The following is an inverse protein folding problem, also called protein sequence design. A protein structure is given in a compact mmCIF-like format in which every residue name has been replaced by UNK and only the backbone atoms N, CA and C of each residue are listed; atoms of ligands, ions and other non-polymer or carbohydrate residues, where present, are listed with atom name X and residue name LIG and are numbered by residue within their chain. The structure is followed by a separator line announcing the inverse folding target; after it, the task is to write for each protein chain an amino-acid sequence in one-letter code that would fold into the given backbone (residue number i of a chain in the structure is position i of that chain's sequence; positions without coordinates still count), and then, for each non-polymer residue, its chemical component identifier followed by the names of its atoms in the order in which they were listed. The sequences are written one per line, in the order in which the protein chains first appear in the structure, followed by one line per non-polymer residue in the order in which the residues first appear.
data_IF_145002345980
#
_entry.id   IF_145002345980
#
_cell.length_a   1.000
_cell.length_b   1.000
_cell.length_c   1.000
_cell.angle_alpha   90.00
_cell.angle_beta   90.00
_cell.angle_gamma   90.00
#
_symmetry.space_group_name_H-M   'P 1'
#
loop_
_entity.id
_entity.type
_entity.pdbx_description
1 polymer ?
#
# COMPACT_ATOMS: atom_id res chain seq x y z
N UNK A 1 0.41 -4.40 14.12
CA UNK A 1 1.50 -5.47 14.34
C UNK A 1 1.66 -6.30 15.46
N UNK A 2 1.94 -7.58 15.45
CA UNK A 2 1.48 -8.46 16.46
C UNK A 2 3.04 -9.42 16.63
N UNK A 3 3.62 -9.59 17.91
CA UNK A 3 5.15 -10.02 18.33
C UNK A 3 4.96 -11.29 17.79
N UNK A 4 3.87 -11.95 18.12
CA UNK A 4 3.32 -13.19 18.42
C UNK A 4 3.54 -14.17 16.66
N UNK A 5 3.86 -13.46 15.53
CA UNK A 5 4.23 -14.01 14.71
C UNK A 5 6.02 -13.91 13.88
N UNK A 6 6.53 -13.13 14.74
CA UNK A 6 7.62 -12.66 14.11
C UNK A 6 7.40 -12.05 13.16
N UNK A 7 6.89 -11.71 12.75
CA UNK A 7 6.69 -10.20 11.66
C UNK A 7 6.80 -8.53 11.85
N UNK A 8 6.83 -8.39 13.03
CA UNK A 8 7.81 -7.33 14.13
C UNK A 8 8.72 -6.71 13.29
N UNK A 9 8.89 -5.54 12.67
CA UNK A 9 9.92 -4.91 11.95
C UNK A 9 11.10 -4.40 12.02
N UNK A 10 10.56 -4.22 13.61
CA UNK A 10 11.27 -3.34 14.87
C UNK A 10 11.44 -1.66 14.70
N UNK A 11 12.38 -1.25 14.43
CA UNK A 11 12.46 -0.21 14.42
C UNK A 11 13.37 0.51 12.95
N UNK A 12 12.36 1.00 12.58
CA UNK A 12 12.92 1.56 10.93
C UNK A 12 13.77 2.51 10.95
N UNK A 13 14.67 3.08 10.21
CA UNK A 13 15.67 3.68 10.03
C UNK A 13 14.83 4.90 9.83
N UNK A 14 15.32 6.27 10.47
CA UNK A 14 14.47 7.96 10.40
C UNK A 14 14.01 7.95 8.77
N UNK A 15 14.64 7.50 8.10
CA UNK A 15 14.22 7.94 6.50
C UNK A 15 13.59 6.80 6.16
N UNK A 16 12.92 6.01 6.96
CA UNK A 16 11.66 4.84 6.84
C UNK A 16 10.83 4.92 7.28
N UNK A 17 10.52 5.54 8.08
CA UNK A 17 9.39 5.12 9.60
C UNK A 17 8.34 6.19 9.23
N UNK A 18 8.30 6.73 8.20
CA UNK A 18 7.42 7.80 7.45
C UNK A 18 6.59 6.69 6.20
N UNK A 19 7.20 5.31 6.00
CA UNK A 19 6.63 4.41 5.04
C UNK A 19 5.74 4.01 5.06
N UNK A 20 4.29 4.44 3.86
CA UNK A 20 3.23 4.46 3.67
C UNK A 20 2.70 2.61 3.78
N UNK A 21 1.83 2.06 4.58
CA UNK A 21 1.17 0.49 4.38
C UNK A 21 1.43 0.38 2.88
N UNK A 22 1.04 0.95 1.90
CA UNK A 22 0.96 0.61 0.37
C UNK A 22 2.14 0.85 -0.11
N UNK A 23 3.23 1.90 0.67
CA UNK A 23 4.38 1.10 -0.06
C UNK A 23 4.83 -0.37 0.70
N UNK A 24 4.64 -0.53 1.98
CA UNK A 24 4.97 -1.48 2.46
C UNK A 24 4.19 -3.13 1.93
N UNK A 25 2.95 -2.67 1.82
CA UNK A 25 2.28 -3.73 0.87
C UNK A 25 3.23 -4.24 -0.73
N UNK A 26 3.76 -3.08 -1.58
CA UNK A 26 4.55 -3.10 -2.61
C UNK A 26 5.93 -3.79 -2.15
N UNK A 27 5.87 -4.19 -1.16
CA UNK A 27 7.18 -4.68 -0.46
C UNK A 27 6.79 -6.38 0.14
N UNK A 28 5.86 -6.55 0.28
CA UNK A 28 5.36 -7.79 0.62
C UNK A 28 5.58 -8.82 -0.10
N UNK A 29 6.03 -10.11 0.18
CA UNK A 29 6.68 -11.60 -0.12
C UNK A 29 5.15 -12.12 0.04
N UNK A 30 4.30 -11.95 1.15
CA UNK A 30 2.91 -12.74 1.00
C UNK A 30 2.43 -11.60 1.33
N UNK A 31 1.21 -11.59 0.29
CA UNK A 31 -0.16 -10.85 0.40
C UNK A 31 -1.07 -12.41 0.67
N UNK A 32 -1.33 -11.54 2.31
CA UNK A 32 -2.57 -12.82 2.95
C UNK A 32 -3.78 -12.07 3.20
N UNK A 33 -3.87 -10.48 2.88
CA UNK A 33 -4.95 -9.90 3.18
C UNK A 33 -5.43 -9.02 1.96
N UNK A 34 -6.91 -9.11 1.49
CA UNK A 34 -7.63 -7.89 0.88
C UNK A 34 -7.96 -6.99 1.31
N UNK A 35 -7.94 -5.92 0.98
CA UNK A 35 -7.86 -4.49 2.03
C UNK A 35 -9.15 -3.66 1.02
N UNK A 36 -10.32 -3.57 1.70
CA UNK A 36 -11.72 -2.89 1.62
C UNK A 36 -11.33 -1.45 2.19
N UNK A 37 -11.62 -0.40 1.48
CA UNK A 37 -11.42 1.04 2.25
C UNK A 37 -12.91 1.71 1.66
N UNK A 38 -13.01 1.80 2.72
CA UNK A 38 -14.89 2.52 2.76
C UNK A 38 -14.30 4.62 2.53
N UNK A 39 -14.62 5.19 1.99
CA UNK A 39 -14.50 6.61 1.84
C UNK A 39 -15.71 6.95 1.84
N UNK A 40 -15.96 7.73 3.02
CA UNK A 40 -17.36 9.05 3.14
C UNK A 40 -17.07 10.14 2.35
N UNK A 41 -17.66 10.51 1.88
CA UNK A 41 -17.63 12.41 1.63
C UNK A 41 -18.86 12.93 2.22
N UNK A 42 -18.72 13.79 3.74
CA UNK A 42 -19.74 14.17 4.24
C UNK A 42 -19.48 15.42 3.43
N UNK A 43 -21.69 15.98 3.67
CA UNK A 43 -21.58 17.14 3.10
C UNK A 43 -21.95 18.34 4.19
N UNK A 44 -21.98 17.90 5.36
CA UNK A 44 -22.13 18.81 6.04
C UNK A 44 -20.81 19.64 6.48
N UNK A 45 -20.92 21.00 6.64
CA UNK A 45 -20.31 22.24 6.82
C UNK A 45 -19.62 21.88 7.78
N UNK A 46 -20.20 21.18 9.32
CA UNK A 46 -19.20 21.20 10.62
C UNK A 46 -19.14 20.04 10.50
N UNK A 47 -18.67 19.02 9.94
CA UNK A 47 -17.35 18.12 10.04
C UNK A 47 -15.85 18.68 9.26
N UNK A 48 -14.99 19.16 10.31
CA UNK A 48 -13.73 19.43 9.42
C UNK A 48 -12.97 18.49 8.75
N UNK A 49 -13.46 16.86 8.31
CA UNK A 49 -12.99 16.57 7.35
C UNK A 49 -13.82 16.10 6.00
N UNK A 50 -13.57 16.63 5.22
CA UNK A 50 -14.74 16.26 3.84
C UNK A 50 -14.87 14.90 3.67
N UNK A 51 -13.23 13.63 3.90
CA UNK A 51 -13.31 12.79 4.19
C UNK A 51 -12.69 11.90 5.26
N UNK A 52 -13.92 10.95 5.44
CA UNK A 52 -13.46 10.46 6.67
C UNK A 52 -13.96 8.62 6.53
N UNK A 53 -12.89 7.49 6.29
CA UNK A 53 -12.96 6.42 6.02
C UNK A 53 -12.70 5.29 6.91
N UNK A 54 -12.75 3.84 6.59
CA UNK A 54 -12.38 2.61 7.63
C UNK A 54 -11.72 1.46 6.43
N UNK A 55 -10.86 1.23 6.56
CA UNK A 55 -10.64 0.33 6.05
C UNK A 55 -9.93 -1.19 6.65
N UNK A 56 -10.98 -2.33 6.16
CA UNK A 56 -11.15 -3.55 6.66
C UNK A 56 -9.97 -4.55 5.64
N UNK A 57 -9.18 -5.25 6.62
CA UNK A 57 -8.64 -6.14 5.90
C UNK A 57 -9.23 -7.61 5.95
N UNK A 58 -9.42 -8.53 4.88
CA UNK A 58 -9.70 -9.52 5.27
C UNK A 58 -8.93 -10.75 4.54
N UNK A 59 -8.80 -11.69 5.61
CA UNK A 59 -7.82 -12.61 5.07
C UNK A 59 -8.77 -13.70 3.21
N UNK A 60 -7.77 -13.50 2.55
CA UNK A 60 -7.51 -14.26 1.02
C UNK A 60 -7.39 -15.50 1.65
N UNK A 61 -8.20 -16.69 0.95
CA UNK A 61 -8.37 -18.12 1.03
C UNK A 61 -7.32 -18.46 0.19
N UNK A 62 -6.49 -17.74 -0.43
CA UNK A 62 -4.99 -17.80 -1.35
C UNK A 62 -4.31 -16.73 -0.91
N UNK A 63 -2.82 -17.38 -0.83
CA UNK A 63 -1.63 -16.55 -0.55
C UNK A 63 -1.05 -16.35 -1.64
N UNK A 64 -0.98 -14.70 -2.04
CA UNK A 64 -0.02 -14.48 -3.44
C UNK A 64 1.57 -14.40 -2.92
N UNK A 65 2.19 -15.42 -3.32
CA UNK A 65 3.60 -15.04 -3.14
C UNK A 65 4.35 -15.12 -3.87
N UNK A 66 4.85 -13.31 -3.66
CA UNK A 66 6.13 -13.04 -5.17
C UNK A 66 6.99 -14.23 -4.81
N UNK A 67 7.49 -13.77 -5.90
CA UNK A 67 9.09 -14.38 -6.53
C UNK A 67 10.17 -13.44 -7.13
N UNK A 68 9.48 -12.27 -6.77
CA UNK A 68 10.40 -10.96 -7.26
C UNK A 68 9.59 -9.86 -6.62
N UNK A 69 10.41 -8.91 -6.43
CA UNK A 69 9.65 -7.55 -5.83
C UNK A 69 10.26 -6.67 -6.79
N UNK A 70 10.00 -5.27 -7.01
CA UNK A 70 8.47 -4.67 -6.05
C UNK A 70 7.32 -5.75 -6.52
N UNK A 71 6.38 -6.04 -6.02
CA UNK A 71 5.14 -6.14 -7.07
C UNK A 71 4.91 -4.72 -7.96
N UNK A 72 4.15 -5.50 -8.89
CA UNK A 72 3.63 -4.58 -9.83
C UNK A 72 2.58 -3.76 -9.11
N UNK A 73 2.48 -2.46 -9.93
CA UNK A 73 1.18 -1.95 -9.50
C UNK A 73 -0.10 -2.81 -10.04
N UNK A 74 -0.45 -3.47 -10.75
CA UNK A 74 -1.27 -4.56 -11.00
C UNK A 74 -1.92 -5.74 -9.65
N UNK A 75 -0.73 -6.05 -9.53
CA UNK A 75 -0.78 -7.08 -8.31
C UNK A 75 -1.23 -6.36 -6.71
N UNK A 76 -0.70 -4.96 -6.62
CA UNK A 76 -1.00 -4.43 -5.41
C UNK A 76 -2.77 -4.21 -5.59
N UNK A 77 -3.46 -3.60 -6.37
CA UNK A 77 -4.42 -3.43 -7.41
C UNK A 77 -5.41 -4.39 -6.74
N UNK A 78 -4.93 -5.36 -7.16
CA UNK A 78 -6.10 -6.80 -7.17
C UNK A 78 -5.99 -7.08 -5.82
N UNK A 79 -5.60 -6.47 -4.89
CA UNK A 79 -5.64 -6.63 -3.09
C UNK A 79 -6.40 -5.11 -2.85
N UNK A 80 -6.72 -4.24 -3.36
CA UNK A 80 -7.36 -3.39 -3.12
C UNK A 80 -8.34 -3.06 -3.49
N UNK A 81 -9.54 -2.85 -2.87
CA UNK A 81 -10.75 -2.10 -3.47
C UNK A 81 -11.30 -0.64 -2.34
N UNK A 82 -11.65 0.16 -3.27
CA UNK A 82 -12.33 1.75 -2.99
C UNK A 82 -13.68 1.58 -3.27
N UNK A 83 -14.24 1.74 -1.50
CA UNK A 83 -15.73 2.18 -2.38
C UNK A 83 -15.75 3.21 -1.40
N UNK A 84 -16.43 4.27 -2.62
CA UNK A 84 -16.86 6.18 -2.33
C UNK A 84 -18.22 5.72 -2.09
N UNK A 85 -18.32 6.56 -0.71
CA UNK A 85 -20.21 6.76 -0.78
C UNK A 85 -19.50 8.22 -0.57
N UNK A 86 -20.45 8.99 -0.91
CA UNK A 86 -21.11 10.39 -1.31
C UNK A 86 -21.60 11.05 -2.39
N UNK A 87 -22.56 12.30 -1.97
CA UNK A 87 -23.50 12.66 -3.06
C UNK A 87 -22.84 13.36 -4.50
N UNK A 88 -21.08 13.70 -4.26
CA UNK A 88 -20.50 14.29 -5.21
C UNK A 88 -19.58 13.30 -5.93
N UNK A 89 -19.24 13.88 -6.51
CA UNK A 89 -18.21 13.26 -7.87
C UNK A 89 -17.21 12.71 -7.36
N UNK A 90 -16.59 11.64 -7.17
CA UNK A 90 -15.17 11.12 -6.80
C UNK A 90 -14.40 11.95 -7.20
N UNK A 91 -13.17 12.82 -6.03
CA UNK A 91 -11.86 13.53 -6.75
C UNK A 91 -10.96 12.50 -6.34
N UNK A 92 -10.34 11.56 -7.62
CA UNK A 92 -9.00 11.18 -7.38
C UNK A 92 -7.91 12.05 -6.74
N UNK A 93 -7.72 12.71 -6.83
CA UNK A 93 -6.24 13.33 -5.41
C UNK A 93 -6.63 13.22 -4.32
N UNK A 94 -8.10 12.73 -3.75
CA UNK A 94 -8.03 12.64 -2.24
C UNK A 94 -7.56 11.11 -1.91
N UNK A 95 -7.28 10.35 -2.63
CA UNK A 95 -6.95 8.84 -2.57
C UNK A 95 -4.74 9.21 -2.31
N UNK A 96 -4.39 10.37 -2.29
CA UNK A 96 -2.91 11.05 -2.34
C UNK A 96 -2.66 11.09 -1.21
N UNK A 97 -3.89 10.58 0.03
CA UNK A 97 -3.41 10.78 1.55
C UNK A 97 -3.53 9.61 1.83
N UNK A 98 -3.93 8.76 1.78
CA UNK A 98 -4.14 7.07 2.15
C UNK A 98 -3.09 6.06 1.31
N UNK A 99 -3.44 6.43 -0.34
CA UNK A 99 -2.55 5.46 -1.11
C UNK A 99 -1.53 5.76 -1.63
N UNK A 100 -0.91 6.95 -0.88
CA UNK A 100 0.67 7.50 -1.75
C UNK A 100 1.57 6.87 -1.73
N UNK A 101 2.27 6.68 -2.79
CA UNK A 101 3.27 5.57 -2.95
C UNK A 101 4.66 6.39 -3.58
N UNK A 102 6.28 6.34 -3.03
CA UNK A 102 6.95 7.21 -2.78
C UNK A 102 8.08 6.11 -3.61
N UNK A 103 8.65 6.03 -4.70
CA UNK A 103 9.22 5.16 -5.50
C UNK A 103 10.73 5.01 -4.88
N UNK A 104 11.11 5.72 -4.23
CA UNK A 104 12.98 5.75 -3.65
C UNK A 104 12.41 5.43 -2.18
N UNK A 105 11.15 5.40 -1.51
CA UNK A 105 11.48 4.68 -0.25
C UNK A 105 10.67 3.26 -0.68
N UNK A 106 10.33 2.68 -1.55
CA UNK A 106 9.87 1.58 -1.90
C UNK A 106 11.09 0.88 -2.17
N UNK A 107 11.95 1.76 -3.18
CA UNK A 107 13.63 0.74 -3.46
C UNK A 107 14.42 0.81 -2.33
N UNK A 108 14.37 2.09 -1.30
CA UNK A 108 15.37 1.81 0.14
C UNK A 108 14.97 0.86 0.71
N UNK A 109 13.75 0.46 1.09
CA UNK A 109 12.88 -0.29 2.07
C UNK A 109 13.27 -1.65 1.31
N UNK A 110 13.04 -2.23 0.31
CA UNK A 110 13.62 -3.42 -0.09
C UNK A 110 15.14 -3.61 0.16
N UNK A 111 15.85 -2.45 -0.24
CA UNK A 111 17.35 -3.09 -0.06
C UNK A 111 17.50 -3.02 1.64
N UNK A 112 16.79 -2.62 2.24
CA UNK A 112 17.10 -2.35 3.78
C UNK A 112 16.49 -3.92 4.11
N UNK A 113 15.16 -4.43 3.74
CA UNK A 113 15.07 -5.27 4.13
C UNK A 113 16.12 -6.34 3.30
N UNK A 114 16.72 -6.52 2.43
CA UNK A 114 17.62 -8.05 2.14
C UNK A 114 18.88 -7.77 2.50
N UNK A 115 19.41 -6.29 3.52
CA UNK A 115 19.83 -6.61 4.76
C UNK A 115 19.59 -7.25 6.25
N UNK A 116 18.66 -6.99 6.45
CA UNK A 116 17.70 -6.69 7.92
C UNK A 116 16.93 -8.20 7.98
N UNK A 117 16.21 -8.74 6.78
CA UNK A 117 15.41 -9.76 7.06
C UNK A 117 15.41 -10.83 6.03
N UNK A 118 16.08 -12.18 6.51
CA UNK A 118 16.30 -13.38 5.59
C UNK A 118 15.46 -13.92 4.88
N UNK A 119 14.57 -13.37 5.18
CA UNK A 119 12.94 -14.04 4.03
C UNK A 119 13.48 -12.78 2.43
N UNK A 120 14.18 -12.10 2.76
CA UNK A 120 14.22 -10.89 1.40
C UNK A 120 15.61 -10.99 0.85
N UNK A 121 16.56 -11.54 1.75
CA UNK A 121 18.05 -11.79 1.21
C UNK A 121 18.22 -12.42 -0.48
N UNK A 122 17.45 -13.82 -0.56
CA UNK A 122 17.44 -14.02 -1.95
C UNK A 122 16.47 -13.62 -3.06
N UNK A 123 15.63 -13.05 -2.38
CA UNK A 123 14.91 -12.44 -3.52
C UNK A 123 15.12 -11.31 -4.47
N UNK A 124 14.88 -11.79 -5.57
CA UNK A 124 15.26 -11.18 -6.74
C UNK A 124 14.75 -9.58 -6.67
N UNK A 125 15.23 -8.33 -7.10
CA UNK A 125 14.50 -7.02 -7.13
C UNK A 125 15.08 -6.49 -8.65
N UNK A 126 13.68 -5.96 -8.97
CA UNK A 126 13.41 -6.36 -10.65
C UNK A 126 13.25 -4.65 -10.79
N UNK A 127 14.36 -3.87 -11.58
CA UNK A 127 14.20 -2.13 -11.78
C UNK A 127 13.39 -1.99 -12.90
N UNK A 128 12.80 -2.77 -13.31
CA UNK A 128 11.64 -2.50 -14.36
C UNK A 128 10.53 -2.56 -14.02
N UNK A 129 10.30 -3.04 -12.80
CA UNK A 129 8.95 -2.69 -12.15
C UNK A 129 8.99 -2.08 -10.98
N UNK A 130 10.05 -1.52 -10.69
CA UNK A 130 10.17 -0.43 -9.65
C UNK A 130 9.75 1.04 -10.94
N UNK A 131 10.45 0.66 -11.62
CA UNK A 131 9.86 1.84 -12.80
C UNK A 131 8.91 2.40 -13.13
N UNK A 132 7.55 1.35 -12.74
CA UNK A 132 6.09 1.52 -12.87
C UNK A 132 6.06 2.33 -11.88
N UNK A 133 6.45 2.61 -10.30
CA UNK A 133 5.98 3.67 -9.74
C UNK A 133 6.20 4.78 -9.87
N UNK A 134 5.54 5.70 -9.24
CA UNK A 134 5.96 7.36 -9.57
C UNK A 134 6.62 7.75 -8.39
N UNK A 135 7.47 8.80 -8.59
CA UNK A 135 8.71 9.54 -7.74
C UNK A 135 7.94 9.76 -6.44
N UNK A 136 6.70 10.49 -6.28
CA UNK A 136 5.54 10.70 -5.13
C UNK A 136 4.23 10.46 -5.68
N UNK A 137 3.12 9.85 -5.92
CA UNK A 137 2.28 10.31 -6.24
C UNK A 137 1.11 8.67 -5.80
N UNK A 138 -0.13 8.77 -6.25
CA UNK A 138 -1.35 7.86 -5.87
C UNK A 138 -0.47 6.40 -6.73
N UNK A 139 -0.72 5.42 -6.03
CA UNK A 139 -0.20 3.87 -6.62
C UNK A 139 -1.07 4.12 -8.05
N UNK A 140 -0.40 3.56 -8.69
CA UNK A 140 -0.90 4.12 -10.26
C UNK A 140 -1.88 2.92 -10.78
N UNK A 141 -2.93 2.95 -11.11
CA UNK A 141 -4.24 2.53 -11.70
C UNK A 141 -4.88 2.27 -10.30
N UNK A 142 -4.86 2.99 -9.96
CA UNK A 142 -6.06 2.22 -8.31
C UNK A 142 -7.07 3.22 -8.29
N UNK A 143 -7.22 4.79 -9.24
CA UNK A 143 -8.44 5.42 -9.49
C UNK A 143 -9.18 5.02 -10.26
N UNK A 144 -9.28 3.79 -11.00
CA UNK A 144 -10.03 2.64 -11.67
C UNK A 144 -10.47 1.59 -10.81
N UNK A 145 -10.35 1.75 -9.82
CA UNK A 145 -10.88 0.84 -8.80
C UNK A 145 -11.68 1.12 -7.85
N UNK A 146 -12.09 2.49 -8.25
CA UNK A 146 -12.97 3.17 -7.15
C UNK A 146 -14.22 3.11 -7.65
N UNK A 147 -15.31 2.60 -6.90
CA UNK A 147 -16.68 1.72 -6.89
C UNK A 147 -17.70 2.77 -6.30
#
# INVERSE_FOLDING_TARGET
FALANNLYRGQLPLHLQDISWVEEKVCAIYCVTAHVTRLFQSSDPAQPKVFHGNTCAHDMNVVSTASVLPRTPSDVNGLLSIVFIGPGKFDAKQLGTVFRVRKHKIWSFLLWLKHHNRLYAAIPLDSAIISMYPDDDILPGLSDRVI
#
